data_IF_730463668824
#
_entry.id   IF_730463668824
#
_cell.length_a   1.000
_cell.length_b   1.000
_cell.length_c   1.000
_cell.angle_alpha   90.00
_cell.angle_beta   90.00
_cell.angle_gamma   90.00
#
_symmetry.space_group_name_H-M   'P 1'
#
loop_
_entity.id
_entity.type
_entity.pdbx_description
1 polymer ?
#
# COMPACT_ATOMS: atom_id res chain seq x y z
N UNK A 1 49.54 -45.26 -54.94
CA UNK A 1 49.30 -43.84 -54.33
C UNK A 1 48.07 -43.84 -53.84
N UNK A 2 48.04 -44.48 -52.10
CA UNK A 2 46.70 -44.04 -51.75
C UNK A 2 46.32 -42.51 -51.16
N UNK A 3 45.44 -41.87 -51.38
CA UNK A 3 44.90 -40.79 -51.08
C UNK A 3 43.69 -40.90 -49.95
N UNK A 4 43.87 -41.51 -48.75
CA UNK A 4 42.63 -41.22 -48.03
C UNK A 4 42.50 -39.82 -47.48
N UNK A 5 41.11 -39.61 -47.98
CA UNK A 5 40.88 -38.39 -47.13
C UNK A 5 39.84 -38.68 -46.27
N UNK A 6 40.83 -38.35 -45.16
CA UNK A 6 39.64 -38.12 -43.55
C UNK A 6 38.59 -36.84 -43.96
N UNK A 7 37.58 -36.95 -44.40
CA UNK A 7 36.75 -36.08 -44.10
C UNK A 7 35.94 -36.40 -43.03
N UNK A 8 36.41 -35.14 -41.76
CA UNK A 8 36.37 -35.05 -40.52
C UNK A 8 34.93 -34.33 -40.37
N UNK A 9 33.73 -35.10 -40.49
CA UNK A 9 32.42 -34.73 -39.85
C UNK A 9 32.23 -34.28 -38.81
N UNK A 10 32.44 -32.67 -38.05
CA UNK A 10 32.01 -32.26 -37.30
C UNK A 10 30.29 -31.96 -37.45
N UNK A 11 29.95 -32.93 -36.69
CA UNK A 11 28.49 -32.68 -36.26
C UNK A 11 28.15 -31.02 -35.63
N UNK A 12 27.99 -30.34 -36.37
CA UNK A 12 27.37 -28.85 -35.68
C UNK A 12 26.38 -29.51 -34.62
N UNK A 13 26.60 -29.37 -33.56
CA UNK A 13 25.42 -29.37 -32.23
C UNK A 13 24.82 -27.94 -32.16
N UNK A 14 23.96 -28.01 -33.08
CA UNK A 14 22.66 -26.55 -33.45
C UNK A 14 21.55 -27.06 -32.63
N UNK A 15 20.78 -26.13 -32.27
CA UNK A 15 19.32 -26.32 -31.45
C UNK A 15 18.58 -26.97 -32.45
N UNK A 16 17.47 -27.52 -32.20
CA UNK A 16 16.97 -27.99 -33.50
C UNK A 16 15.58 -26.87 -33.50
N UNK A 17 14.74 -26.91 -34.12
CA UNK A 17 13.53 -25.72 -34.42
C UNK A 17 12.45 -26.29 -33.36
N UNK A 18 11.99 -27.40 -32.74
CA UNK A 18 11.18 -28.05 -31.83
C UNK A 18 12.06 -27.43 -30.04
N UNK A 19 13.43 -27.36 -29.87
CA UNK A 19 14.06 -27.26 -28.49
C UNK A 19 13.83 -25.58 -28.49
N UNK A 20 13.68 -24.56 -29.59
CA UNK A 20 13.78 -23.44 -29.62
C UNK A 20 12.59 -23.09 -29.31
N UNK A 21 11.67 -23.18 -30.25
CA UNK A 21 10.07 -23.28 -29.89
C UNK A 21 9.94 -23.53 -28.42
N UNK A 22 10.04 -24.54 -27.89
CA UNK A 22 9.66 -25.21 -26.63
C UNK A 22 10.58 -24.52 -25.59
N UNK A 23 11.48 -23.76 -25.79
CA UNK A 23 12.33 -22.66 -24.60
C UNK A 23 11.56 -21.34 -24.85
N UNK A 24 11.43 -21.03 -26.07
CA UNK A 24 10.20 -19.30 -26.03
C UNK A 24 8.99 -19.71 -25.02
N UNK A 25 8.04 -21.14 -25.17
CA UNK A 25 6.93 -20.90 -24.59
C UNK A 25 7.38 -20.96 -23.28
N UNK A 26 8.52 -21.68 -22.59
CA UNK A 26 8.95 -22.08 -21.09
C UNK A 26 9.23 -20.64 -20.64
N UNK A 27 9.97 -19.48 -21.46
CA UNK A 27 10.28 -18.09 -21.16
C UNK A 27 8.73 -17.24 -21.25
N UNK A 28 7.91 -17.58 -22.27
CA UNK A 28 6.85 -16.62 -22.16
C UNK A 28 5.88 -17.35 -20.80
N UNK A 29 5.38 -18.23 -20.81
CA UNK A 29 5.18 -18.46 -19.42
C UNK A 29 5.56 -18.24 -18.19
N UNK A 30 6.87 -18.39 -17.59
CA UNK A 30 7.54 -17.97 -17.01
C UNK A 30 7.59 -16.84 -16.72
N UNK A 31 8.03 -15.68 -17.74
CA UNK A 31 7.86 -14.45 -17.69
C UNK A 31 6.58 -13.83 -17.61
N UNK A 32 5.41 -14.11 -18.08
CA UNK A 32 3.96 -13.70 -17.96
C UNK A 32 3.59 -13.71 -16.34
N UNK A 33 4.06 -15.41 -15.33
CA UNK A 33 3.97 -15.24 -14.14
C UNK A 33 4.48 -14.10 -13.09
N UNK A 34 5.90 -14.25 -13.79
CA UNK A 34 7.05 -12.95 -12.86
C UNK A 34 6.19 -11.90 -12.94
N UNK A 35 5.48 -11.00 -14.36
CA UNK A 35 5.15 -9.56 -14.59
C UNK A 35 3.92 -9.47 -13.61
N UNK A 36 3.28 -10.90 -13.29
CA UNK A 36 1.99 -10.17 -12.88
C UNK A 36 2.04 -9.60 -11.15
N UNK A 37 3.16 -10.10 -10.45
CA UNK A 37 3.68 -10.03 -9.05
C UNK A 37 4.20 -8.86 -9.21
N UNK A 38 4.64 -7.81 -9.98
CA UNK A 38 5.50 -6.69 -9.95
C UNK A 38 4.65 -6.14 -9.62
N UNK A 39 3.44 -5.35 -10.74
CA UNK A 39 2.65 -4.43 -10.82
C UNK A 39 1.72 -4.12 -9.76
N UNK A 40 1.61 -4.81 -8.79
CA UNK A 40 0.92 -5.22 -7.74
C UNK A 40 1.54 -4.73 -6.58
N UNK A 41 2.78 -4.97 -6.24
CA UNK A 41 3.72 -4.20 -5.72
C UNK A 41 3.93 -2.72 -5.71
N UNK A 42 4.15 -2.18 -6.76
CA UNK A 42 4.24 -0.76 -7.19
C UNK A 42 2.79 0.08 -6.68
N UNK A 43 1.82 -0.71 -7.17
CA UNK A 43 0.61 -0.26 -7.01
C UNK A 43 0.12 -0.06 -5.50
N UNK A 44 0.85 -0.41 -4.34
CA UNK A 44 0.64 -0.63 -3.32
C UNK A 44 1.48 0.00 -2.74
N UNK A 45 2.86 0.60 -3.28
CA UNK A 45 3.84 1.41 -2.71
C UNK A 45 3.01 2.85 -3.35
N UNK A 46 2.36 3.52 -3.72
CA UNK A 46 2.18 4.60 -4.69
C UNK A 46 0.95 4.63 -3.47
N UNK A 47 -0.04 3.67 -3.10
CA UNK A 47 -1.15 3.62 -2.43
C UNK A 47 -0.77 4.08 -0.94
N UNK A 48 0.57 3.56 -0.55
CA UNK A 48 0.91 3.97 1.05
C UNK A 48 1.15 5.18 1.04
N UNK A 49 2.32 5.70 -0.33
CA UNK A 49 1.73 7.00 -0.34
C UNK A 49 1.61 7.82 -0.26
N UNK A 50 0.31 7.58 -0.51
CA UNK A 50 -1.25 8.62 -0.14
C UNK A 50 -1.57 8.42 0.99
N UNK A 51 -1.80 7.36 1.61
CA UNK A 51 -2.29 7.69 2.94
C UNK A 51 -1.21 8.42 3.74
N UNK A 52 -0.16 8.25 3.70
CA UNK A 52 1.25 8.58 4.41
C UNK A 52 0.97 10.35 4.16
N UNK A 53 1.35 10.89 2.81
CA UNK A 53 0.59 12.45 2.87
C UNK A 53 -0.27 12.57 3.50
N UNK A 54 -1.36 11.59 3.56
CA UNK A 54 -2.09 12.41 4.87
C UNK A 54 -2.32 13.02 6.04
N UNK A 55 -1.15 12.11 6.64
CA UNK A 55 -1.08 12.02 7.99
C UNK A 55 0.38 13.24 8.35
N UNK A 56 1.17 13.29 7.09
CA UNK A 56 2.08 14.32 7.11
C UNK A 56 1.67 15.68 6.69
N UNK A 57 0.47 16.11 5.80
CA UNK A 57 -0.76 16.88 5.87
C UNK A 57 -1.31 17.63 6.91
N UNK A 58 -1.86 16.41 7.74
CA UNK A 58 -2.46 16.76 8.67
C UNK A 58 -1.74 17.17 10.35
N UNK A 59 -0.63 16.74 10.19
CA UNK A 59 0.88 16.77 11.45
C UNK A 59 0.83 18.53 10.73
N UNK A 60 1.28 18.59 9.52
CA UNK A 60 1.52 20.02 9.29
C UNK A 60 0.76 21.12 9.93
N UNK A 61 -0.58 20.69 9.21
CA UNK A 61 -1.48 21.45 9.59
C UNK A 61 -1.54 21.91 10.72
N UNK A 62 -1.72 21.05 12.05
CA UNK A 62 -1.83 21.01 13.59
C UNK A 62 -0.82 21.80 13.92
N UNK A 63 0.75 22.04 13.37
CA UNK A 63 1.68 22.85 13.68
C UNK A 63 1.56 23.95 13.66
N UNK A 64 0.99 24.49 11.89
CA UNK A 64 1.16 25.53 11.18
C UNK A 64 0.19 26.66 12.34
N UNK A 65 -1.36 25.55 12.22
CA UNK A 65 -2.28 26.58 13.00
C UNK A 65 -2.35 26.58 14.84
N UNK A 66 -1.82 25.92 14.97
CA UNK A 66 -1.51 25.88 16.67
C UNK A 66 -2.96 24.91 17.19
N UNK A 67 -3.81 24.21 16.39
CA UNK A 67 -4.82 22.87 16.53
C UNK A 67 -4.70 21.46 16.85
N UNK A 68 -5.61 21.57 17.56
CA UNK A 68 -5.57 19.59 17.83
C UNK A 68 -5.94 19.68 16.21
N UNK A 69 -5.96 18.47 16.00
CA UNK A 69 -6.80 17.73 14.77
C UNK A 69 -7.10 16.24 14.77
N UNK A 70 -8.84 16.01 14.55
CA UNK A 70 -9.03 14.27 14.86
C UNK A 70 -9.24 14.42 13.24
N UNK A 71 -8.21 12.66 12.88
CA UNK A 71 -8.80 12.05 11.63
C UNK A 71 -9.91 11.13 12.00
N UNK A 72 -11.19 10.81 11.21
CA UNK A 72 -12.15 9.89 11.41
C UNK A 72 -12.38 8.78 9.83
N UNK A 73 -12.07 7.73 10.21
CA UNK A 73 -11.90 6.96 9.45
C UNK A 73 -13.73 6.20 9.17
N UNK A 74 -13.98 5.60 8.26
CA UNK A 74 -14.84 4.83 7.57
C UNK A 74 -14.14 4.32 6.97
N UNK A 75 -15.24 2.54 6.82
CA UNK A 75 -14.61 1.56 5.30
C UNK A 75 -14.25 2.86 3.95
N UNK A 76 -15.22 3.29 3.42
CA UNK A 76 -15.59 4.32 2.23
C UNK A 76 -15.34 5.51 2.47
N UNK A 77 -14.54 6.62 3.94
CA UNK A 77 -14.46 7.87 3.36
C UNK A 77 -13.88 7.89 4.86
N UNK A 78 -12.89 9.55 4.78
CA UNK A 78 -12.37 9.68 5.45
C UNK A 78 -12.65 11.16 5.62
N UNK A 79 -12.44 11.99 6.80
CA UNK A 79 -12.27 13.62 6.70
C UNK A 79 -11.67 14.02 8.35
N UNK A 80 -11.23 14.88 8.07
CA UNK A 80 -10.17 15.53 9.44
C UNK A 80 -11.05 16.54 9.69
N UNK A 81 -10.83 17.32 11.46
CA UNK A 81 -11.74 18.43 11.74
C UNK A 81 -10.90 18.78 12.77
N UNK A 82 -11.27 20.06 12.99
CA UNK A 82 -10.36 20.57 14.39
C UNK A 82 -11.14 20.37 15.51
N UNK A 83 -10.76 19.80 16.72
CA UNK A 83 -10.97 19.18 18.01
C UNK A 83 -11.22 20.59 18.26
N UNK A 84 -11.72 21.80 18.42
CA UNK A 84 -11.81 23.13 19.45
C UNK A 84 -13.36 23.05 19.81
N UNK A 85 -13.50 24.05 20.90
CA UNK A 85 -14.66 24.46 21.48
C UNK A 85 -15.73 25.12 20.73
N UNK A 86 -15.80 25.92 19.80
CA UNK A 86 -16.13 27.05 18.97
C UNK A 86 -16.11 25.82 17.59
N UNK A 87 -17.39 25.69 16.92
CA UNK A 87 -17.81 25.53 15.30
C UNK A 87 -16.68 24.31 14.63
N UNK A 88 -17.30 22.99 14.57
CA UNK A 88 -16.71 22.39 13.80
C UNK A 88 -16.24 22.51 12.43
N UNK A 89 -15.17 23.37 12.08
CA UNK A 89 -14.87 23.56 10.29
C UNK A 89 -14.04 22.52 10.15
N UNK A 90 -14.73 21.89 9.34
CA UNK A 90 -13.94 20.60 8.32
C UNK A 90 -12.67 21.14 7.70
N UNK A 91 -11.94 20.70 7.93
CA UNK A 91 -10.32 20.72 7.03
C UNK A 91 -10.72 20.35 5.90
N UNK A 92 -10.36 21.50 5.17
CA UNK A 92 -10.10 21.66 3.38
C UNK A 92 -10.80 20.20 2.68
N UNK A 93 -11.51 19.38 2.60
CA UNK A 93 -11.64 17.95 1.70
C UNK A 93 -11.09 18.06 0.78
N UNK A 94 -10.11 18.90 0.16
CA UNK A 94 -8.78 18.53 -1.13
C UNK A 94 -7.94 17.55 -1.05
N UNK A 95 -7.73 17.31 0.51
CA UNK A 95 -6.61 16.36 0.98
C UNK A 95 -7.11 14.96 0.52
N UNK A 96 -8.64 14.90 -0.42
CA UNK A 96 -8.94 13.53 -0.10
C UNK A 96 -8.36 12.27 -0.57
N UNK A 97 -8.48 11.60 0.17
CA UNK A 97 -7.55 10.54 -0.31
C UNK A 97 -7.74 9.49 -1.29
N UNK A 98 -7.48 9.33 -2.57
CA UNK A 98 -7.97 8.71 -3.63
C UNK A 98 -7.74 7.12 -3.00
N UNK A 99 -6.56 6.44 -2.15
CA UNK A 99 -6.71 5.27 -1.43
C UNK A 99 -7.10 5.10 -0.57
N UNK A 100 -8.04 5.53 0.10
CA UNK A 100 -8.96 5.20 0.96
C UNK A 100 -10.26 4.88 0.68
N UNK A 101 -10.65 5.72 -0.59
CA UNK A 101 -11.70 5.43 -1.14
C UNK A 101 -11.92 3.90 -2.53
N UNK A 102 -10.28 3.69 -2.85
CA UNK A 102 -10.49 2.91 -3.99
C UNK A 102 -10.32 1.22 -3.21
N UNK A 103 -10.00 1.46 -1.87
CA UNK A 103 -10.57 0.52 -0.65
C UNK A 103 -11.41 -0.21 -0.31
N UNK A 104 -12.85 1.46 -0.71
CA UNK A 104 -13.98 0.87 0.27
C UNK A 104 -14.42 -0.40 0.22
N UNK A 105 -14.38 -1.22 -0.32
CA UNK A 105 -14.99 -2.55 -0.72
C UNK A 105 -14.30 -4.04 0.39
N UNK A 106 -13.12 -3.70 1.01
CA UNK A 106 -11.69 -3.95 1.46
C UNK A 106 -12.50 -3.99 2.91
N UNK A 107 -12.23 -5.02 3.87
CA UNK A 107 -12.62 -4.85 5.36
C UNK A 107 -11.12 -4.01 5.66
N UNK A 108 -11.56 -3.89 6.69
CA UNK A 108 -10.79 -2.81 7.40
C UNK A 108 -10.31 -2.50 9.05
N UNK A 109 -9.92 -2.96 9.69
CA UNK A 109 -9.48 -2.54 11.21
C UNK A 109 -8.62 -1.49 11.84
N UNK A 110 -9.00 -0.94 12.68
CA UNK A 110 -7.91 0.19 13.30
C UNK A 110 -7.66 -0.68 14.68
N UNK A 111 -6.64 -0.74 15.16
CA UNK A 111 -5.72 -0.89 15.92
C UNK A 111 -4.97 0.58 16.74
N UNK A 112 -5.78 0.87 18.21
CA UNK A 112 -4.94 1.53 19.06
C UNK A 112 -3.78 1.29 19.33
N UNK A 113 -2.99 1.97 20.17
CA UNK A 113 -2.19 1.92 20.99
C UNK A 113 -2.01 1.44 22.14
N UNK A 114 -3.29 1.50 22.91
CA UNK A 114 -3.44 1.02 24.04
C UNK A 114 -3.83 -0.95 23.42
N UNK A 115 -3.90 -1.40 21.91
CA UNK A 115 -4.13 -2.65 21.80
C UNK A 115 -5.62 -3.06 21.65
N UNK A 116 -6.49 -2.09 21.86
CA UNK A 116 -7.66 -1.94 21.54
C UNK A 116 -7.78 -2.16 19.58
N UNK A 117 -8.81 -2.86 19.73
CA UNK A 117 -9.09 -3.11 17.70
C UNK A 117 -11.09 -2.57 17.46
N UNK A 118 -10.68 -1.87 16.89
CA UNK A 118 -11.93 -1.28 16.44
C UNK A 118 -12.10 -1.95 14.88
N UNK A 119 -13.40 -1.83 14.43
CA UNK A 119 -13.66 -2.32 12.70
C UNK A 119 -14.19 -1.30 12.09
N UNK A 120 -13.49 -0.58 11.09
CA UNK A 120 -13.85 0.28 10.55
C UNK A 120 -15.36 0.20 9.25
N UNK A 121 -16.49 0.07 10.01
CA UNK A 121 -17.31 -0.25 8.98
C UNK A 121 -18.32 0.84 8.38
N UNK A 122 -19.06 0.83 7.68
CA UNK A 122 -19.42 1.96 6.65
C UNK A 122 -19.99 3.12 7.44
N UNK A 123 -20.51 3.46 8.41
CA UNK A 123 -20.70 3.81 9.45
C UNK A 123 -19.77 4.62 10.38
N UNK A 124 -19.60 6.19 9.88
CA UNK A 124 -18.55 7.00 10.48
C UNK A 124 -18.79 6.83 12.38
N UNK A 125 -17.57 6.98 12.51
CA UNK A 125 -17.16 7.28 13.82
C UNK A 125 -17.34 7.96 14.04
N UNK A 126 -18.25 8.95 15.41
CA UNK A 126 -18.17 9.63 16.33
C UNK A 126 -17.29 10.56 16.71
N UNK A 127 -16.03 9.59 16.77
CA UNK A 127 -14.54 9.40 17.76
C UNK A 127 -13.60 9.99 17.03
N UNK A 128 -12.60 10.76 16.68
CA UNK A 128 -11.62 10.53 16.08
C UNK A 128 -10.29 9.43 16.19
N UNK A 129 -10.53 8.76 15.28
CA UNK A 129 -9.00 7.21 15.23
C UNK A 129 -7.80 7.70 15.47
N UNK A 130 -7.33 9.12 14.85
CA UNK A 130 -5.87 9.80 15.25
C UNK A 130 -6.06 10.67 15.65
N UNK A 131 -5.46 11.02 16.81
CA UNK A 131 -5.31 12.88 17.00
C UNK A 131 -4.06 13.15 16.66
N UNK A 132 -4.20 14.29 16.21
CA UNK A 132 -2.55 15.08 16.11
C UNK A 132 -2.57 16.26 16.44
N UNK A 133 -1.51 16.13 17.31
CA UNK A 133 -1.13 17.72 18.36
C UNK A 133 -0.46 18.73 17.43
N UNK A 134 -0.32 19.94 17.97
CA UNK A 134 0.43 20.97 17.35
C UNK A 134 2.07 20.79 18.00
N UNK A 135 2.08 19.98 18.94
CA UNK A 135 4.05 19.47 19.22
C UNK A 135 4.21 18.96 17.75
N UNK A 136 3.40 18.42 16.63
CA UNK A 136 3.87 17.86 15.74
C UNK A 136 3.81 16.05 16.33
N UNK A 137 2.93 15.60 17.40
CA UNK A 137 3.55 14.32 17.85
C UNK A 137 1.63 14.11 17.02
N UNK A 138 1.36 12.79 17.09
CA UNK A 138 -0.15 11.96 17.02
C UNK A 138 -0.34 11.10 17.74
N UNK A 139 -1.24 10.63 18.38
CA UNK A 139 -1.79 9.54 19.13
C UNK A 139 -1.30 7.88 18.50
N UNK A 140 -0.87 7.92 17.30
CA UNK A 140 -0.61 6.83 16.62
C UNK A 140 -1.34 5.72 16.29
N UNK A 141 -1.17 4.67 15.96
CA UNK A 141 -2.36 3.17 15.87
C UNK A 141 -1.26 2.54 14.52
N UNK A 142 -2.48 1.29 14.00
CA UNK A 142 -2.03 0.49 13.22
C UNK A 142 -3.52 0.43 12.34
N UNK A 143 -3.64 0.18 11.28
CA UNK A 143 -4.24 0.08 10.07
C UNK A 143 -4.00 -1.35 9.12
N UNK A 144 -4.98 -2.21 9.44
CA UNK A 144 -4.98 -3.69 8.61
C UNK A 144 -6.41 -3.44 7.50
N UNK A 145 -5.86 -3.63 5.70
CA UNK A 145 -6.51 -3.80 5.26
C UNK A 145 -6.35 -5.24 4.44
N UNK A 146 -8.02 -5.74 4.49
CA UNK A 146 -8.13 -7.23 4.15
C UNK A 146 -7.91 -7.31 2.87
N UNK A 147 -7.17 -8.18 2.24
CA UNK A 147 -7.18 -8.22 0.48
C UNK A 147 -7.42 -9.59 0.56
N UNK A 148 -8.08 -10.70 -0.35
CA UNK A 148 -8.11 -11.90 -1.03
C UNK A 148 -6.84 -12.65 -0.58
N UNK A 149 -5.51 -12.38 -0.78
CA UNK A 149 -4.42 -12.95 -1.07
C UNK A 149 -3.36 -12.45 0.02
N UNK A 150 -3.69 -10.94 0.75
CA UNK A 150 -2.68 -10.37 1.85
C UNK A 150 -3.32 -9.49 2.63
N UNK A 151 -2.63 -9.20 3.48
CA UNK A 151 -3.06 -8.04 4.97
C UNK A 151 -2.10 -6.79 4.35
N UNK A 152 -2.82 -6.00 4.03
CA UNK A 152 -1.58 -4.23 4.24
C UNK A 152 -1.84 -3.87 5.39
N UNK A 153 -0.70 -3.66 5.96
CA UNK A 153 -0.48 -2.88 7.36
C UNK A 153 0.11 -1.76 7.13
N UNK A 154 -0.43 -0.51 7.57
CA UNK A 154 -0.27 0.50 7.91
C UNK A 154 -0.12 1.14 9.42
N UNK A 155 0.61 1.17 9.55
CA UNK A 155 1.54 1.59 11.20
C UNK A 155 1.91 3.14 11.66
N UNK A 156 1.27 4.00 11.83
CA UNK A 156 1.58 5.39 12.12
C UNK A 156 1.95 5.11 13.69
N UNK A 157 3.27 5.44 13.66
CA UNK A 157 3.99 5.97 14.82
C UNK A 157 3.86 7.56 14.99
N UNK A 158 3.73 7.68 17.04
CA UNK A 158 3.49 8.71 17.70
C UNK A 158 4.24 9.61 16.76
N UNK A 159 5.75 9.81 16.25
CA UNK A 159 6.24 10.75 15.91
C UNK A 159 6.57 11.06 14.25
N UNK A 160 4.94 10.80 14.43
CA UNK A 160 4.94 10.94 12.48
C UNK A 160 5.48 9.80 11.90
N UNK A 161 6.62 9.11 11.99
CA UNK A 161 6.99 7.98 11.02
C UNK A 161 5.67 7.23 10.46
N UNK A 162 5.68 6.40 9.33
CA UNK A 162 4.64 5.45 8.71
C UNK A 162 5.53 4.60 8.40
N UNK A 163 5.05 3.03 8.66
CA UNK A 163 5.60 2.12 8.32
C UNK A 163 4.32 1.28 7.34
N UNK A 164 4.54 1.10 6.06
CA UNK A 164 3.62 0.01 5.44
C UNK A 164 4.04 -1.34 5.36
N UNK A 165 3.48 -2.52 5.98
CA UNK A 165 3.97 -4.01 5.70
C UNK A 165 3.13 -4.70 4.71
N UNK A 166 3.23 -5.77 3.71
CA UNK A 166 2.46 -6.78 3.65
C UNK A 166 2.74 -7.85 4.21
N UNK A 167 1.48 -8.51 4.49
CA UNK A 167 1.31 -9.87 5.37
C UNK A 167 0.69 -10.58 4.43
N UNK A 168 1.53 -11.62 3.64
CA UNK A 168 0.73 -12.66 2.82
C UNK A 168 0.14 -13.75 3.84
N UNK A 169 -0.91 -14.56 2.70
CA UNK A 169 -1.50 -15.37 4.34
C UNK A 169 -0.15 -16.85 3.69
#
# INVERSE_FOLDING_TARGET
MLEIGCNNKRYHLGFTLIEILVVLIIIGITSTLITINFNTFDLIEKKANSFQKTVSYLTEESIITGKIIGLYLSSDNQFAKYLTEENQNEIDSSYKNTYWSDTSSLRKTFKFVDGSIIELDNQMLDTPVIIFYPSGENSGGQIDIYNSQYIQRIIIFSNGKIKDEIISY
#
